data_IF_078181696892
#
_entry.id   IF_078181696892
#
_cell.length_a   1.000
_cell.length_b   1.000
_cell.length_c   1.000
_cell.angle_alpha   90.00
_cell.angle_beta   90.00
_cell.angle_gamma   90.00
#
_symmetry.space_group_name_H-M   'P 1'
#
loop_
_entity.id
_entity.type
_entity.pdbx_description
1 polymer ?
#
# COMPACT_ATOMS: atom_id res chain seq x y z
N UNK A 1 -17.63 6.97 -23.30
CA UNK A 1 -17.60 7.69 -22.20
C UNK A 1 -16.33 8.11 -21.46
N UNK A 2 -16.34 8.98 -20.92
CA UNK A 2 -14.52 9.67 -20.66
C UNK A 2 -14.34 8.73 -19.44
N UNK A 3 -12.88 8.66 -19.79
CA UNK A 3 -12.19 7.80 -18.76
C UNK A 3 -11.94 8.38 -17.43
N UNK A 4 -12.40 9.66 -16.97
CA UNK A 4 -12.41 10.34 -16.13
C UNK A 4 -13.77 10.35 -15.53
N UNK A 5 -14.23 9.48 -13.88
CA UNK A 5 -15.67 9.33 -13.63
C UNK A 5 -16.67 10.20 -13.38
N UNK A 6 -17.28 10.04 -12.36
CA UNK A 6 -18.23 10.87 -11.56
C UNK A 6 -17.99 12.46 -11.90
N UNK A 7 -18.65 13.01 -11.88
CA UNK A 7 -18.84 14.41 -11.97
C UNK A 7 -18.27 14.95 -10.43
N UNK A 8 -18.43 14.42 -9.27
CA UNK A 8 -18.08 14.73 -8.07
C UNK A 8 -16.47 14.06 -8.40
N UNK A 9 -15.80 12.82 -8.67
CA UNK A 9 -14.68 12.37 -9.25
C UNK A 9 -13.62 13.62 -9.86
N UNK A 10 -14.22 14.33 -10.44
CA UNK A 10 -13.87 15.43 -11.93
C UNK A 10 -13.93 16.65 -11.06
N UNK A 11 -14.68 17.17 -10.47
CA UNK A 11 -14.59 18.12 -9.19
C UNK A 11 -13.24 17.94 -8.10
N UNK A 12 -13.35 16.99 -7.40
CA UNK A 12 -12.03 16.66 -7.07
C UNK A 12 -10.92 16.78 -7.50
N UNK A 13 -10.92 16.04 -8.25
CA UNK A 13 -9.50 15.91 -9.29
C UNK A 13 -8.99 17.45 -9.68
N UNK A 14 -9.67 17.71 -10.27
CA UNK A 14 -10.01 19.61 -10.61
C UNK A 14 -9.45 20.61 -9.24
N UNK A 15 -9.90 20.42 -8.22
CA UNK A 15 -9.88 20.99 -6.95
C UNK A 15 -8.00 21.02 -6.91
N UNK A 16 -7.60 19.63 -6.30
CA UNK A 16 -6.22 19.19 -6.46
C UNK A 16 -5.52 19.71 -7.30
N UNK A 17 -5.75 19.54 -8.70
CA UNK A 17 -4.84 20.09 -9.54
C UNK A 17 -4.88 21.37 -9.68
N UNK A 18 -5.74 22.55 -8.81
CA UNK A 18 -5.39 23.91 -8.78
C UNK A 18 -4.09 24.25 -8.07
N UNK A 19 -3.70 22.83 -6.86
CA UNK A 19 -2.56 23.20 -6.56
C UNK A 19 -1.52 22.32 -6.67
N UNK A 20 -1.81 21.94 -7.59
CA UNK A 20 -0.68 20.41 -7.71
C UNK A 20 0.55 21.62 -8.81
N UNK A 21 1.80 20.97 -8.46
CA UNK A 21 3.25 21.31 -9.54
C UNK A 21 3.84 20.41 -9.20
N UNK A 22 4.97 20.38 -10.35
CA UNK A 22 5.54 19.17 -11.18
C UNK A 22 6.01 19.47 -12.55
N UNK A 23 6.35 17.78 -12.25
CA UNK A 23 6.65 17.47 -13.59
C UNK A 23 5.42 15.75 -13.33
N UNK A 24 5.20 15.52 -14.48
CA UNK A 24 4.18 13.99 -14.53
C UNK A 24 4.73 12.96 -14.18
N UNK A 25 3.91 12.37 -13.62
CA UNK A 25 4.41 10.80 -12.80
C UNK A 25 4.58 10.01 -14.53
N UNK A 26 5.81 9.15 -13.96
CA UNK A 26 6.96 8.50 -15.34
C UNK A 26 5.32 7.31 -15.69
N UNK A 27 4.65 6.87 -16.68
CA UNK A 27 3.77 6.26 -17.60
C UNK A 27 4.24 4.74 -16.97
N UNK A 28 5.32 4.27 -16.11
CA UNK A 28 5.14 2.83 -15.89
C UNK A 28 5.43 2.50 -14.37
N UNK A 29 5.25 4.25 -13.49
CA UNK A 29 4.94 4.22 -12.13
C UNK A 29 3.51 3.43 -11.98
N UNK A 30 2.96 2.83 -10.73
CA UNK A 30 2.01 2.43 -10.46
C UNK A 30 1.63 2.75 -9.28
N UNK A 31 0.04 2.85 -8.83
CA UNK A 31 -0.34 2.60 -7.46
C UNK A 31 -0.43 1.14 -7.31
N UNK A 32 -0.13 0.87 -5.79
CA UNK A 32 -0.78 -0.39 -5.51
C UNK A 32 -1.92 0.26 -4.28
N UNK A 33 -2.24 -1.36 -3.48
CA UNK A 33 -3.54 -1.34 -2.74
C UNK A 33 -3.00 -2.19 -2.00
N UNK A 34 -2.20 -2.06 -0.60
CA UNK A 34 -1.66 -2.67 0.09
C UNK A 34 -2.78 -2.91 1.07
N UNK A 35 -2.84 -4.73 1.71
CA UNK A 35 -3.79 -5.38 2.26
C UNK A 35 -2.93 -6.57 3.01
N UNK A 36 -4.21 -7.10 3.76
CA UNK A 36 -3.71 -8.30 4.32
C UNK A 36 -4.64 -9.31 4.07
N UNK A 37 -4.63 -10.39 3.39
CA UNK A 37 -5.02 -11.39 2.59
C UNK A 37 -5.61 -12.52 2.92
N UNK A 38 -5.34 -12.22 4.26
CA UNK A 38 -5.88 -13.37 5.54
C UNK A 38 -6.71 -13.18 5.84
N UNK A 39 -7.38 -12.06 5.95
CA UNK A 39 -8.50 -11.01 6.88
C UNK A 39 -9.59 -12.18 6.20
N UNK A 40 -10.85 -11.57 7.27
CA UNK A 40 -12.49 -11.75 7.17
C UNK A 40 -12.90 -10.53 6.58
N UNK A 41 -13.75 -10.82 5.71
CA UNK A 41 -14.92 -9.82 5.55
C UNK A 41 -16.32 -9.95 5.30
N UNK A 42 -17.10 -9.73 6.93
CA UNK A 42 -18.65 -9.92 6.12
C UNK A 42 -18.70 -11.90 6.91
N UNK A 43 -18.12 -12.16 6.96
CA UNK A 43 -17.75 -13.91 7.09
C UNK A 43 -17.08 -14.46 6.57
N UNK A 44 -16.53 -13.99 5.46
CA UNK A 44 -15.70 -14.68 4.39
C UNK A 44 -14.17 -14.43 4.54
N UNK A 45 -13.64 -15.35 4.05
CA UNK A 45 -12.31 -14.63 3.32
C UNK A 45 -12.24 -13.53 2.46
N UNK A 46 -11.52 -12.72 3.07
CA UNK A 46 -11.08 -11.52 2.40
C UNK A 46 -10.95 -11.78 0.32
N UNK A 47 -10.37 -12.39 0.08
CA UNK A 47 -10.41 -12.87 -1.52
C UNK A 47 -11.49 -13.75 -2.05
N UNK A 48 -11.90 -14.27 -1.13
CA UNK A 48 -13.55 -15.14 -1.61
C UNK A 48 -14.52 -13.52 -1.74
N UNK A 49 -14.28 -12.86 -0.68
CA UNK A 49 -15.50 -11.77 -0.63
C UNK A 49 -14.89 -11.18 -1.80
N UNK A 50 -14.17 -11.20 -2.39
CA UNK A 50 -13.41 -9.79 -3.63
C UNK A 50 -13.44 -10.52 -4.78
N UNK A 51 -13.68 -11.87 -5.24
CA UNK A 51 -13.91 -12.75 -5.97
C UNK A 51 -15.58 -12.44 -6.71
N UNK A 52 -16.18 -12.47 -5.72
CA UNK A 52 -17.57 -12.34 -5.54
C UNK A 52 -18.13 -11.31 -5.64
N UNK A 53 -17.78 -10.04 -5.42
CA UNK A 53 -17.95 -8.79 -5.55
C UNK A 53 -17.10 -8.19 -6.80
N UNK A 54 -15.79 -8.14 -7.11
CA UNK A 54 -15.20 -8.15 -8.39
C UNK A 54 -14.91 -6.88 -8.12
N UNK A 55 -14.90 -5.66 -7.28
CA UNK A 55 -14.64 -4.28 -6.99
C UNK A 55 -13.97 -4.49 -5.75
N UNK A 56 -12.66 -3.71 -5.86
CA UNK A 56 -11.97 -2.98 -4.33
C UNK A 56 -12.79 -1.80 -3.70
N UNK A 57 -12.92 -2.06 -2.33
CA UNK A 57 -13.68 -0.78 -1.83
C UNK A 57 -13.28 0.27 -0.52
N UNK A 58 -13.67 1.29 -0.72
CA UNK A 58 -13.05 2.46 0.49
C UNK A 58 -13.72 1.59 1.61
N UNK A 59 -13.54 2.32 2.88
CA UNK A 59 -13.66 1.90 3.83
C UNK A 59 -14.67 2.41 4.29
N UNK A 60 -15.99 3.56 3.96
CA UNK A 60 -17.27 3.83 3.64
C UNK A 60 -18.12 2.19 3.58
N UNK A 61 -17.50 1.58 2.99
CA UNK A 61 -18.55 0.43 2.50
C UNK A 61 -18.17 -0.34 2.78
N UNK A 62 -16.85 -0.95 3.71
CA UNK A 62 -16.59 -2.44 3.89
C UNK A 62 -16.65 -1.90 5.70
N UNK A 63 -16.34 -0.91 6.00
CA UNK A 63 -16.14 -0.83 7.74
C UNK A 63 -14.87 -1.42 7.98
N UNK A 64 -14.35 -1.64 7.32
CA UNK A 64 -12.79 -1.85 7.73
C UNK A 64 -11.88 -1.60 7.08
N UNK A 65 -10.59 -1.10 7.84
CA UNK A 65 -9.06 -0.70 7.75
C UNK A 65 -7.80 -1.35 8.36
N UNK A 66 -6.97 -1.14 8.22
CA UNK A 66 -5.96 -1.31 8.63
C UNK A 66 -5.18 -0.04 9.28
N UNK A 67 -6.37 1.17 9.12
CA UNK A 67 -5.45 2.53 9.96
C UNK A 67 -6.79 2.25 10.52
N UNK A 68 -6.86 3.63 11.47
CA UNK A 68 -8.43 4.22 11.70
C UNK A 68 -9.48 3.86 11.39
N UNK A 69 -10.99 3.53 12.11
CA UNK A 69 -11.80 3.67 11.86
C UNK A 69 -12.67 4.78 11.50
N UNK A 70 -12.65 5.55 11.05
CA UNK A 70 -13.09 7.08 11.29
C UNK A 70 -13.73 7.40 9.89
N UNK A 71 -14.53 6.40 9.13
CA UNK A 71 -15.00 6.69 7.58
C UNK A 71 -16.70 6.60 7.72
N UNK A 72 -16.83 8.02 8.70
CA UNK A 72 -18.32 8.35 9.04
C UNK A 72 -18.55 9.62 9.04
N UNK A 73 -19.83 10.11 9.04
CA UNK A 73 -20.11 11.51 9.04
C UNK A 73 -19.62 11.73 10.09
N UNK A 74 -19.02 13.34 9.99
CA UNK A 74 -18.21 14.17 11.63
C UNK A 74 -16.78 13.06 11.45
N UNK A 75 -16.63 12.54 11.30
CA UNK A 75 -14.88 11.30 11.83
C UNK A 75 -14.16 11.85 10.90
N UNK A 76 -12.91 11.65 11.45
CA UNK A 76 -11.41 12.63 10.96
C UNK A 76 -11.22 12.28 9.18
N UNK A 77 -12.07 10.53 8.69
CA UNK A 77 -11.66 10.33 7.17
C UNK A 77 -12.77 10.81 6.78
N UNK A 78 -13.81 11.80 7.18
CA UNK A 78 -14.96 12.29 6.51
C UNK A 78 -14.51 14.16 6.68
N UNK A 79 -14.05 14.20 7.38
CA UNK A 79 -13.37 16.06 7.71
C UNK A 79 -12.18 15.86 6.90
N UNK A 80 -10.99 15.33 6.59
CA UNK A 80 -9.68 15.41 5.78
C UNK A 80 -10.31 15.26 4.02
N UNK A 81 -11.51 14.13 3.89
CA UNK A 81 -11.84 13.80 2.05
C UNK A 81 -12.73 15.37 1.89
N UNK A 82 -13.62 15.88 3.07
CA UNK A 82 -13.74 17.26 2.42
C UNK A 82 -12.87 18.80 2.68
N UNK A 83 -11.99 18.36 3.10
CA UNK A 83 -11.13 19.29 3.11
C UNK A 83 -10.09 19.60 1.87
N UNK A 84 -9.81 18.18 1.33
CA UNK A 84 -8.87 17.65 0.54
C UNK A 84 -9.42 17.69 -0.73
N UNK A 85 -10.53 17.19 -1.13
CA UNK A 85 -11.23 17.35 -2.18
C UNK A 85 -12.24 18.68 -2.12
N UNK A 86 -12.19 19.59 -1.51
CA UNK A 86 -13.51 20.75 -1.11
C UNK A 86 -14.48 20.49 -1.30
N UNK A 87 -14.95 19.44 -0.81
CA UNK A 87 -16.71 18.97 -0.44
C UNK A 87 -17.23 18.43 -1.33
N UNK A 88 -16.39 17.44 -2.39
CA UNK A 88 -17.01 17.30 -3.74
C UNK A 88 -17.66 15.93 -2.72
N UNK A 89 -17.41 15.38 -1.98
CA UNK A 89 -18.02 13.84 -1.58
C UNK A 89 -18.86 14.15 0.02
N UNK A 90 -18.91 15.14 0.34
CA UNK A 90 -19.42 15.46 1.64
C UNK A 90 -21.07 15.09 2.10
N UNK A 91 -21.76 14.98 0.63
CA UNK A 91 -22.71 14.01 0.32
C UNK A 91 -23.01 13.26 -0.51
N UNK A 92 -21.86 12.46 -0.56
CA UNK A 92 -21.78 11.40 -1.49
C UNK A 92 -22.08 9.94 -0.96
N UNK A 93 -22.33 8.98 -1.63
CA UNK A 93 -22.89 7.91 -0.84
C UNK A 93 -21.62 6.80 -0.87
N UNK A 94 -21.30 6.08 -0.24
CA UNK A 94 -20.17 5.39 0.47
C UNK A 94 -19.52 4.65 -0.73
N UNK A 95 -20.04 4.21 -1.96
CA UNK A 95 -19.07 3.77 -2.96
C UNK A 95 -18.60 4.77 -3.93
N UNK A 96 -19.45 5.83 -3.83
CA UNK A 96 -18.70 6.96 -4.89
C UNK A 96 -17.18 7.37 -4.35
N UNK A 97 -16.85 7.23 -2.84
CA UNK A 97 -15.80 7.45 -2.37
C UNK A 97 -14.70 6.89 -2.85
N UNK A 98 -13.58 7.66 -2.76
CA UNK A 98 -12.12 7.15 -3.36
C UNK A 98 -11.79 6.02 -2.30
N UNK A 99 -10.64 5.30 -3.16
CA UNK A 99 -9.83 3.87 -2.62
C UNK A 99 -8.84 4.60 -2.77
N UNK A 100 -8.02 4.10 -1.10
CA UNK A 100 -6.77 4.77 -1.43
C UNK A 100 -6.20 3.50 -1.35
N UNK A 101 -4.72 4.26 -1.63
CA UNK A 101 -3.58 3.41 -1.97
C UNK A 101 -2.18 4.10 -1.59
N UNK A 102 -1.50 3.74 -2.51
CA UNK A 102 0.11 4.45 -2.52
C UNK A 102 0.77 4.13 -3.82
N UNK A 103 1.53 5.38 -4.56
CA UNK A 103 2.37 5.75 -5.57
C UNK A 103 3.33 4.72 -5.22
N UNK A 104 3.99 3.79 -6.35
CA UNK A 104 4.74 2.86 -5.64
C UNK A 104 6.20 3.85 -6.88
N UNK A 105 6.33 4.78 -6.60
CA UNK A 105 7.74 5.57 -7.07
C UNK A 105 9.11 5.05 -6.60
N UNK A 106 8.75 4.54 -5.13
CA UNK A 106 9.92 3.65 -4.96
C UNK A 106 10.55 2.57 -5.73
N UNK A 107 9.29 1.54 -6.90
CA UNK A 107 9.63 0.84 -6.89
C UNK A 107 9.72 -0.84 -6.33
N UNK A 108 9.22 -0.65 -5.03
CA UNK A 108 9.24 -1.81 -3.45
C UNK A 108 8.10 -3.04 -4.48
N UNK A 109 9.17 -4.52 -4.03
CA UNK A 109 8.22 -5.11 -4.64
C UNK A 109 7.05 -5.50 -3.86
N UNK A 110 7.05 -5.24 -2.44
CA UNK A 110 6.02 -5.40 -1.53
C UNK A 110 5.08 -4.58 -1.51
N UNK A 111 4.84 -3.80 -2.65
CA UNK A 111 3.91 -2.33 -3.14
C UNK A 111 4.12 -0.87 -2.15
N UNK A 112 4.05 0.08 -2.30
CA UNK A 112 4.21 1.36 -2.07
C UNK A 112 3.90 1.63 -0.52
N UNK A 113 2.76 1.21 0.21
CA UNK A 113 2.53 1.63 1.40
C UNK A 113 2.43 0.09 2.25
N UNK A 114 3.68 -0.37 2.66
CA UNK A 114 3.81 -2.02 3.05
C UNK A 114 3.01 -1.59 4.97
N UNK A 115 2.91 -0.40 5.58
CA UNK A 115 2.51 0.00 6.51
C UNK A 115 0.89 -0.82 6.99
N UNK A 116 0.22 -1.14 5.51
CA UNK A 116 -1.15 -1.75 5.61
C UNK A 116 -1.33 -3.05 5.33
N UNK A 117 -0.05 -3.67 4.79
CA UNK A 117 -0.70 -5.00 4.33
C UNK A 117 0.70 -5.63 3.70
N UNK A 118 0.99 -6.87 4.17
CA UNK A 118 1.58 -7.90 3.32
C UNK A 118 1.54 -8.13 2.32
N UNK A 119 0.49 -7.98 1.17
CA UNK A 119 0.14 -7.98 -0.31
C UNK A 119 -0.69 -6.75 -1.00
N UNK A 120 -0.54 -6.68 -2.12
CA UNK A 120 -0.78 -6.33 -3.34
C UNK A 120 -1.71 -6.50 -4.16
N UNK A 121 -2.82 -5.21 -4.68
CA UNK A 121 -2.94 -5.07 -5.80
C UNK A 121 -2.32 -4.05 -6.14
N UNK A 122 -1.56 -4.28 -7.79
CA UNK A 122 -1.06 -3.16 -8.69
C UNK A 122 -2.05 -2.93 -9.49
N UNK A 123 -2.37 -2.09 -8.98
CA UNK A 123 -2.81 -1.26 -10.39
C UNK A 123 -2.58 -1.53 -11.99
N UNK A 124 -3.49 -1.41 -12.77
CA UNK A 124 -3.14 -0.71 -14.53
C UNK A 124 -2.51 0.73 -14.55
N UNK A 125 -1.99 1.34 -15.45
CA UNK A 125 -1.82 2.56 -15.78
C UNK A 125 -2.90 3.67 -15.45
N UNK A 126 -4.11 3.12 -15.79
CA UNK A 126 -5.20 3.82 -16.14
C UNK A 126 -5.83 4.77 -14.83
N UNK A 127 -5.85 4.20 -13.94
CA UNK A 127 -5.87 4.49 -12.68
C UNK A 127 -5.53 5.86 -12.15
N UNK A 128 -4.08 5.96 -12.79
CA UNK A 128 -3.31 7.17 -12.31
C UNK A 128 -3.95 8.44 -12.69
N UNK A 129 -4.94 8.54 -14.26
CA UNK A 129 -5.50 9.62 -14.65
C UNK A 129 -6.40 10.08 -14.06
N UNK A 130 -7.45 9.01 -12.83
CA UNK A 130 -7.98 9.58 -11.88
C UNK A 130 -7.96 9.73 -10.59
N UNK A 131 -6.64 9.59 -10.33
CA UNK A 131 -5.78 9.49 -8.80
C UNK A 131 -5.39 10.72 -8.36
N UNK A 132 -5.90 11.32 -7.05
CA UNK A 132 -5.08 12.79 -6.31
C UNK A 132 -4.33 12.13 -5.65
N UNK A 133 -3.11 12.86 -4.95
CA UNK A 133 -2.19 12.35 -4.12
C UNK A 133 -1.69 13.47 -2.98
N UNK A 134 -1.57 13.16 -1.76
CA UNK A 134 -1.20 13.94 -0.79
C UNK A 134 0.35 12.93 -0.38
N UNK A 135 1.32 14.13 0.42
CA UNK A 135 2.73 13.77 1.15
C UNK A 135 2.68 14.76 2.14
N UNK A 136 3.04 14.15 3.81
CA UNK A 136 2.41 12.92 3.95
C UNK A 136 1.26 12.77 3.80
N UNK A 137 0.62 11.26 4.26
CA UNK A 137 -0.41 11.04 4.02
C UNK A 137 -1.49 11.93 5.02
N UNK A 138 -3.33 11.24 4.54
CA UNK A 138 -4.00 12.01 4.95
C UNK A 138 -4.33 12.59 6.10
N UNK A 139 -3.61 11.29 7.39
CA UNK A 139 -4.17 12.00 8.34
C UNK A 139 -2.90 12.73 9.44
N UNK A 140 -1.76 13.21 8.52
CA UNK A 140 -0.80 13.99 8.82
C UNK A 140 -1.01 15.40 8.96
N UNK A 141 -2.38 15.84 8.15
CA UNK A 141 -2.66 16.95 7.96
C UNK A 141 -1.78 17.41 6.38
N UNK A 142 -1.72 16.58 5.71
CA UNK A 142 -0.56 17.32 4.62
C UNK A 142 -1.07 18.83 3.88
N UNK A 143 -0.13 19.48 3.21
CA UNK A 143 0.08 20.52 2.84
C UNK A 143 -0.06 20.32 1.10
N UNK A 144 0.64 19.34 1.08
CA UNK A 144 1.95 19.23 -0.34
C UNK A 144 0.24 18.30 -1.18
N UNK A 145 -0.25 18.57 -2.37
CA UNK A 145 -0.67 17.54 -3.09
C UNK A 145 0.12 17.59 -4.76
N UNK A 146 -0.78 16.54 -5.10
CA UNK A 146 -0.33 16.17 -6.56
C UNK A 146 -1.75 15.73 -7.18
N UNK A 147 -1.57 15.15 -8.31
CA UNK A 147 -1.86 14.88 -9.64
C UNK A 147 -1.15 14.28 -10.58
N UNK A 148 -1.76 12.95 -11.26
CA UNK A 148 -0.67 12.48 -12.49
C UNK A 148 0.06 13.59 -13.19
N UNK A 149 -0.28 14.84 -13.94
CA UNK A 149 0.11 15.88 -14.45
C UNK A 149 1.46 16.50 -13.90
N UNK A 150 0.98 16.69 -12.64
CA UNK A 150 1.39 17.13 -11.84
C UNK A 150 2.50 17.08 -10.16
N UNK A 151 2.98 16.27 -10.10
CA UNK A 151 3.95 15.54 -9.16
C UNK A 151 5.05 16.24 -8.24
N UNK A 152 5.16 16.88 -7.65
CA UNK A 152 6.32 17.47 -6.73
C UNK A 152 6.22 16.50 -5.84
N UNK A 153 5.12 15.92 -5.37
CA UNK A 153 5.40 14.76 -4.19
C UNK A 153 6.71 14.11 -4.21
N UNK A 154 6.78 13.42 -5.29
CA UNK A 154 7.95 12.54 -5.63
C UNK A 154 9.58 13.21 -4.91
N UNK A 155 9.73 14.61 -5.81
CA UNK A 155 10.83 14.84 -5.36
C UNK A 155 10.74 15.25 -3.72
N UNK A 156 9.97 15.52 -2.82
CA UNK A 156 9.81 15.91 -1.61
C UNK A 156 10.33 14.70 -1.16
N UNK A 157 9.12 13.46 -1.25
CA UNK A 157 9.46 12.06 -0.30
C UNK A 157 10.78 11.36 -0.77
N UNK A 158 11.31 11.95 -1.87
CA UNK A 158 12.82 11.73 -1.61
C UNK A 158 13.68 12.25 -1.03
N UNK A 159 13.43 13.43 -1.02
CA UNK A 159 14.33 14.71 0.04
C UNK A 159 14.18 14.16 1.48
N UNK A 160 12.87 13.47 2.21
CA UNK A 160 12.56 13.25 3.28
C UNK A 160 13.56 12.52 4.22
N UNK A 161 13.56 12.48 4.92
CA UNK A 161 14.19 11.61 6.09
C UNK A 161 13.06 10.36 6.75
N UNK A 162 12.39 10.06 6.72
CA UNK A 162 11.12 9.20 7.38
C UNK A 162 11.08 7.80 7.57
N UNK A 163 11.14 7.59 8.22
CA UNK A 163 11.17 5.89 8.78
C UNK A 163 10.31 5.22 7.53
N UNK A 164 11.03 4.18 7.18
CA UNK A 164 10.66 4.01 5.88
C UNK A 164 9.48 2.85 5.97
N UNK A 165 8.85 2.58 6.29
CA UNK A 165 7.16 2.52 7.09
C UNK A 165 6.44 3.19 6.42
N UNK A 166 6.79 4.35 6.74
CA UNK A 166 6.00 5.89 6.40
C UNK A 166 6.21 6.91 5.24
N UNK A 167 6.98 5.80 4.44
CA UNK A 167 7.52 6.94 3.30
C UNK A 167 6.88 6.28 2.14
N UNK A 168 6.12 6.80 1.80
CA UNK A 168 5.06 6.77 0.98
C UNK A 168 3.90 7.81 0.66
N UNK A 169 3.74 8.04 -0.72
CA UNK A 169 2.49 9.10 -1.04
C UNK A 169 1.87 8.44 -1.23
N UNK A 170 0.85 8.66 -0.41
CA UNK A 170 -0.63 8.18 -0.37
C UNK A 170 -1.42 8.66 -1.50
N UNK A 171 -2.33 7.54 -2.38
CA UNK A 171 -2.90 8.01 -3.69
C UNK A 171 -4.30 7.83 -2.92
N UNK A 172 -5.23 8.54 -3.76
CA UNK A 172 -6.66 8.88 -3.58
C UNK A 172 -7.37 8.30 -4.75
N UNK A 173 -7.76 7.29 -5.22
CA UNK A 173 -8.38 6.92 -6.82
C UNK A 173 -9.73 7.06 -6.71
N UNK A 174 -10.21 7.89 -7.74
CA UNK A 174 -11.71 8.27 -7.69
C UNK A 174 -12.08 7.45 -8.50
N UNK A 175 -13.39 7.40 -8.05
CA UNK A 175 -14.38 6.41 -9.17
C UNK A 175 -14.15 5.14 -9.35
N UNK A 176 -13.73 4.36 -7.81
CA UNK A 176 -14.02 2.91 -7.60
C UNK A 176 -12.74 2.23 -8.25
N UNK A 177 -12.77 0.93 -8.08
CA UNK A 177 -11.70 0.36 -8.18
C UNK A 177 -12.59 -0.74 -8.96
N UNK A 178 -12.17 -1.50 -10.09
CA UNK A 178 -12.89 -2.97 -10.62
C UNK A 178 -11.70 -3.96 -11.27
N UNK A 179 -12.16 -5.03 -10.25
CA UNK A 179 -10.54 -5.51 -10.60
C UNK A 179 -10.32 -6.59 -12.11
N UNK A 180 -11.42 -6.62 -12.74
CA UNK A 180 -11.00 -7.05 -14.22
C UNK A 180 -10.61 -6.01 -15.01
N UNK A 181 -10.77 -4.61 -14.44
CA UNK A 181 -10.42 -3.33 -15.63
C UNK A 181 -9.22 -2.85 -14.90
N UNK A 182 -8.95 -2.65 -13.98
CA UNK A 182 -8.35 -1.38 -13.28
C UNK A 182 -6.97 -2.12 -12.26
N UNK A 183 -7.18 -3.96 -12.18
CA UNK A 183 -5.76 -4.47 -11.96
C UNK A 183 -4.95 -5.33 -12.99
N UNK A 184 -3.59 -5.17 -12.79
CA UNK A 184 -2.66 -5.97 -13.66
C UNK A 184 -2.55 -7.42 -12.82
N UNK A 185 -1.96 -7.35 -11.60
CA UNK A 185 -1.90 -8.42 -10.48
C UNK A 185 -2.16 -8.74 -9.54
N UNK A 186 -2.53 -9.33 -8.69
CA UNK A 186 -2.03 -9.62 -6.93
C UNK A 186 -1.40 -9.95 -7.04
N UNK A 187 -0.45 -9.44 -5.90
CA UNK A 187 0.99 -9.80 -5.34
C UNK A 187 0.97 -10.14 -4.06
N UNK A 188 1.29 -11.62 -3.80
CA UNK A 188 1.26 -12.39 -2.51
C UNK A 188 2.29 -12.22 -1.94
N UNK A 189 2.55 -12.42 -0.81
CA UNK A 189 3.43 -12.60 0.19
C UNK A 189 3.73 -13.99 0.09
N UNK A 190 5.16 -14.45 -0.44
CA UNK A 190 5.64 -16.17 -0.01
C UNK A 190 4.73 -17.17 1.04
N UNK A 191 4.97 -16.35 1.95
CA UNK A 191 4.19 -17.27 3.46
C UNK A 191 3.22 -17.67 2.93
N UNK A 192 1.93 -16.99 1.81
CA UNK A 192 0.70 -17.57 1.79
C UNK A 192 1.12 -19.24 0.53
N UNK A 193 2.03 -19.39 -0.26
CA UNK A 193 2.57 -20.54 -0.79
C UNK A 193 1.92 -21.77 0.14
N UNK A 194 1.09 -22.68 -1.16
CA UNK A 194 -0.02 -23.65 -0.41
C UNK A 194 -0.75 -23.99 0.69
N UNK A 195 -1.00 -22.38 0.75
CA UNK A 195 -2.19 -22.00 1.83
C UNK A 195 -3.77 -21.72 1.32
N UNK A 196 -4.80 -22.04 1.94
CA UNK A 196 -6.20 -21.85 1.64
C UNK A 196 -6.35 -20.02 0.83
N UNK A 197 -5.45 -18.71 1.43
CA UNK A 197 -5.20 -17.43 0.78
C UNK A 197 -5.02 -18.00 -0.60
N UNK A 198 -3.94 -19.19 -1.05
CA UNK A 198 -3.39 -19.00 -2.55
C UNK A 198 -4.57 -19.32 -3.18
N UNK A 199 -5.53 -20.92 -2.71
CA UNK A 199 -6.56 -21.08 -3.10
C UNK A 199 -7.66 -19.98 -3.75
N UNK A 200 -7.73 -19.13 -2.65
CA UNK A 200 -8.55 -18.36 -2.75
C UNK A 200 -8.14 -17.20 -3.83
N UNK A 201 -6.79 -17.01 -3.65
CA UNK A 201 -6.41 -15.74 -4.85
C UNK A 201 -6.85 -16.55 -6.09
N UNK A 202 -6.66 -16.87 -6.17
CA UNK A 202 -6.92 -18.25 -7.58
C UNK A 202 -8.19 -17.79 -8.27
N UNK A 203 -9.39 -18.00 -7.22
CA UNK A 203 -11.09 -17.60 -7.48
C UNK A 203 -10.91 -16.24 -8.48
N UNK A 204 -9.73 -14.92 -7.99
CA UNK A 204 -10.20 -13.69 -9.15
C UNK A 204 -9.35 -13.68 -10.23
N UNK A 205 -10.25 -12.91 -11.26
CA UNK A 205 -9.68 -12.96 -12.56
C UNK A 205 -8.42 -12.12 -13.00
N UNK A 206 -7.85 -12.13 -11.96
CA UNK A 206 -6.75 -11.36 -11.97
C UNK A 206 -5.67 -12.66 -12.39
N UNK A 207 -3.90 -12.08 -12.89
CA UNK A 207 -2.96 -12.56 -12.25
C UNK A 207 -2.16 -12.72 -10.87
N UNK A 208 -1.85 -13.67 -10.81
CA UNK A 208 -1.38 -14.35 -9.37
C UNK A 208 0.61 -14.28 -9.14
N UNK A 209 1.11 -13.08 -8.96
CA UNK A 209 2.27 -12.78 -8.91
C UNK A 209 2.98 -13.45 -7.10
N UNK A 210 4.11 -13.30 -6.66
CA UNK A 210 4.40 -12.93 -5.72
C UNK A 210 5.95 -12.32 -5.22
N UNK A 211 5.94 -11.90 -4.33
CA UNK A 211 7.57 -11.72 -3.35
C UNK A 211 8.09 -11.81 -2.83
N UNK A 212 9.06 -12.06 -2.18
CA UNK A 212 9.91 -12.64 -2.05
C UNK A 212 10.18 -13.20 -0.33
N UNK A 213 8.74 -12.48 -0.05
CA UNK A 213 8.29 -12.68 1.63
C UNK A 213 8.89 -11.75 2.70
N UNK A 214 8.11 -11.52 3.46
CA UNK A 214 8.80 -10.82 5.02
C UNK A 214 8.96 -11.72 5.91
N UNK A 215 9.95 -11.97 6.23
CA UNK A 215 10.45 -12.54 7.49
C UNK A 215 11.55 -11.85 8.27
N UNK A 216 10.97 -12.33 9.55
CA UNK A 216 11.63 -11.80 11.23
C UNK A 216 12.18 -12.89 12.12
N UNK A 217 13.26 -13.00 12.58
CA UNK A 217 14.02 -14.07 13.70
C UNK A 217 13.35 -13.78 14.86
N UNK A 218 13.15 -13.80 16.20
CA UNK A 218 12.45 -13.71 17.02
C UNK A 218 13.66 -12.61 17.48
N UNK A 219 14.83 -12.98 17.48
CA UNK A 219 15.97 -12.06 17.97
C UNK A 219 15.92 -11.49 17.39
N UNK A 220 15.98 -11.00 16.11
CA UNK A 220 16.04 -9.83 15.55
C UNK A 220 15.07 -8.96 16.15
N UNK A 221 13.67 -9.36 16.40
CA UNK A 221 12.19 -9.21 16.72
C UNK A 221 12.57 -7.85 18.00
N UNK A 222 13.43 -8.95 18.95
CA UNK A 222 13.52 -8.02 20.77
C UNK A 222 14.89 -7.21 20.07
N UNK A 223 16.17 -7.79 18.84
CA UNK A 223 16.49 -6.90 18.47
C UNK A 223 16.07 -5.00 18.27
N UNK A 224 15.22 -5.06 17.85
CA UNK A 224 14.26 -4.10 17.60
C UNK A 224 13.07 -3.50 18.24
N UNK A 225 12.63 -4.05 19.39
CA UNK A 225 11.84 -3.59 20.81
C UNK A 225 11.45 -2.21 20.55
N UNK A 226 13.01 -1.53 20.93
CA UNK A 226 12.67 -0.15 20.48
C UNK A 226 11.94 0.50 19.73
N UNK A 227 11.20 -0.28 18.72
CA UNK A 227 10.63 0.70 17.59
C UNK A 227 8.60 0.75 17.63
N UNK A 228 8.79 -0.22 18.43
CA UNK A 228 7.27 -0.30 19.08
C UNK A 228 6.79 -0.39 20.06
N UNK A 229 7.45 -1.61 21.25
CA UNK A 229 7.50 -2.17 22.50
C UNK A 229 8.16 -3.11 22.73
N UNK A 230 8.92 -3.44 23.64
CA UNK A 230 8.89 -4.85 24.77
C UNK A 230 8.18 -5.80 24.36
N UNK A 231 7.05 -5.20 24.38
CA UNK A 231 5.62 -6.11 24.89
C UNK A 231 4.92 -6.51 23.86
N UNK A 232 5.48 -6.36 22.50
CA UNK A 232 5.34 -6.34 21.12
C UNK A 232 6.11 -7.17 20.14
N UNK A 233 7.36 -7.09 20.86
CA UNK A 233 8.61 -8.12 20.71
C UNK A 233 8.43 -9.72 21.44
N UNK A 234 7.81 -9.71 22.84
CA UNK A 234 7.70 -10.75 23.35
C UNK A 234 6.00 -11.28 22.40
N UNK A 235 4.94 -10.33 22.50
CA UNK A 235 4.30 -10.79 22.02
C UNK A 235 4.57 -11.34 19.75
N UNK A 236 5.06 -10.71 19.47
CA UNK A 236 5.66 -11.81 18.10
C UNK A 236 6.66 -12.80 18.35
N UNK A 237 7.40 -13.00 19.06
CA UNK A 237 7.94 -14.12 19.76
C UNK A 237 7.06 -15.48 20.63
N UNK A 238 6.05 -15.07 20.95
CA UNK A 238 5.25 -16.37 21.30
C UNK A 238 4.50 -16.97 20.52
N UNK A 239 3.80 -16.03 19.28
CA UNK A 239 3.30 -16.75 18.25
C UNK A 239 4.52 -17.20 17.28
N UNK A 240 5.59 -16.90 17.66
CA UNK A 240 6.38 -17.52 16.22
C UNK A 240 6.48 -18.99 16.50
N UNK A 241 6.41 -19.31 14.77
CA UNK A 241 6.90 -21.00 14.34
C UNK A 241 8.25 -21.09 13.94
N UNK A 242 9.18 -21.66 14.30
CA UNK A 242 10.17 -22.33 14.08
C UNK A 242 11.21 -20.88 14.71
N UNK A 243 11.26 -20.07 15.53
CA UNK A 243 11.58 -18.88 15.74
C UNK A 243 11.33 -17.84 14.99
N UNK A 244 10.65 -17.62 13.83
CA UNK A 244 10.68 -16.91 12.82
C UNK A 244 8.94 -16.42 12.76
N UNK A 245 8.62 -15.04 12.79
CA UNK A 245 7.41 -14.63 12.19
C UNK A 245 7.43 -13.88 10.69
N UNK A 246 6.58 -14.21 9.96
CA UNK A 246 6.51 -13.98 8.58
C UNK A 246 4.92 -13.30 8.99
N UNK A 247 3.62 -12.49 7.54
CA UNK A 247 2.71 -12.30 7.77
C UNK A 247 1.37 -13.11 7.97
N UNK A 248 1.86 -14.64 7.04
CA UNK A 248 0.36 -15.91 7.67
C UNK A 248 0.61 -15.90 9.23
N UNK A 249 1.88 -15.99 10.33
CA UNK A 249 1.44 -16.56 11.62
C UNK A 249 0.94 -15.23 12.23
N UNK A 250 1.05 -13.89 11.49
CA UNK A 250 0.36 -12.95 12.44
C UNK A 250 -1.27 -13.10 12.02
N UNK A 251 -1.65 -13.59 10.24
CA UNK A 251 -2.91 -13.89 10.30
C UNK A 251 -3.21 -15.05 10.90
N UNK A 252 -2.83 -15.78 11.07
CA UNK A 252 -3.16 -16.59 11.87
C UNK A 252 -3.43 -16.73 13.54
N UNK A 253 -2.66 -16.00 14.12
CA UNK A 253 -3.02 -15.46 14.96
C UNK A 253 -4.44 -14.62 15.24
N UNK A 254 -4.20 -13.77 14.27
CA UNK A 254 -5.42 -12.69 14.54
C UNK A 254 -6.55 -13.73 14.57
N UNK A 255 -6.67 -14.50 13.65
CA UNK A 255 -7.86 -15.42 13.44
C UNK A 255 -8.43 -16.07 14.34
N UNK A 256 -7.52 -16.44 15.40
CA UNK A 256 -7.80 -17.07 16.50
C UNK A 256 -8.82 -16.18 17.41
N UNK A 257 -8.84 -15.07 17.32
CA UNK A 257 -9.67 -13.79 17.95
C UNK A 257 -9.45 -13.85 19.49
N UNK A 258 -7.85 -14.69 20.17
CA UNK A 258 -7.28 -14.52 21.25
C UNK A 258 -6.41 -13.35 21.16
N UNK A 259 -6.01 -12.96 20.38
CA UNK A 259 -5.14 -11.39 20.42
C UNK A 259 -5.65 -10.11 19.87
N UNK A 260 -5.52 -9.20 20.91
CA UNK A 260 -5.85 -7.63 20.43
C UNK A 260 -4.90 -7.40 18.46
N UNK A 261 -6.36 -7.06 18.06
CA UNK A 261 -5.38 -6.51 16.70
C UNK A 261 -4.43 -5.36 16.50
N UNK A 262 -4.70 -4.79 17.24
CA UNK A 262 -3.76 -3.35 17.22
C UNK A 262 -2.71 -3.74 18.23
N UNK A 263 -2.70 -4.62 18.70
CA UNK A 263 -1.03 -5.47 19.37
C UNK A 263 -0.67 -5.76 18.41
N UNK A 264 -0.93 -6.99 17.27
CA UNK A 264 -0.43 -7.49 16.08
C UNK A 264 -0.09 -7.03 15.29
N UNK A 265 -0.87 -5.49 15.23
CA UNK A 265 -0.34 -4.52 14.07
C UNK A 265 0.79 -4.01 14.26
N UNK A 266 1.36 -3.83 15.79
CA UNK A 266 2.41 -3.10 16.28
C UNK A 266 3.53 -4.20 15.42
N UNK A 267 3.47 -5.96 16.16
CA UNK A 267 4.47 -6.22 15.69
C UNK A 267 4.33 -6.56 13.72
N UNK A 268 3.07 -6.90 12.76
CA UNK A 268 3.18 -6.35 11.62
C UNK A 268 3.91 -5.00 11.40
N UNK A 269 4.16 -3.81 12.25
CA UNK A 269 5.14 -2.87 11.35
C UNK A 269 6.21 -3.49 12.04
N UNK A 270 6.90 -3.65 12.50
CA UNK A 270 8.04 -4.28 12.97
C UNK A 270 8.78 -5.27 12.16
N UNK A 271 7.72 -6.22 11.96
CA UNK A 271 8.08 -7.14 10.34
C UNK A 271 8.06 -6.31 9.24
N UNK A 272 7.14 -5.72 8.95
CA UNK A 272 7.52 -4.90 8.03
C UNK A 272 8.50 -4.00 7.64
N UNK A 273 8.77 -3.28 8.92
CA UNK A 273 10.10 -2.49 8.56
C UNK A 273 11.44 -3.25 8.73
N UNK A 274 11.90 -4.31 9.76
CA UNK A 274 13.09 -4.58 9.55
C UNK A 274 13.12 -6.19 9.02
N UNK A 275 11.54 -6.67 8.30
CA UNK A 275 12.18 -8.40 7.73
C UNK A 275 11.64 -8.04 6.32
N UNK A 276 11.77 -6.78 5.42
CA UNK A 276 11.00 -6.88 4.04
C UNK A 276 12.33 -7.58 3.42
N UNK A 277 11.75 -8.53 2.15
CA UNK A 277 13.03 -8.84 1.45
C UNK A 277 13.79 -7.88 1.09
N UNK A 278 14.98 -8.20 1.15
CA UNK A 278 16.23 -7.14 -0.11
C UNK A 278 15.55 -7.15 -1.15
N UNK A 279 15.45 -5.45 -2.32
CA UNK A 279 14.90 -5.47 -3.23
C UNK A 279 15.87 -6.80 -4.13
N UNK A 280 15.47 -7.20 -4.50
CA UNK A 280 16.12 -8.52 -5.99
C UNK A 280 16.53 -7.34 -6.75
N UNK A 281 17.79 -6.58 -7.49
CA UNK A 281 17.94 -5.48 -8.67
C UNK A 281 18.46 -6.16 -9.18
N UNK A 282 16.99 -6.69 -10.14
CA UNK A 282 17.44 -6.85 -11.37
C UNK A 282 16.58 -5.77 -12.31
N UNK A 283 18.26 -5.59 -12.57
CA UNK A 283 18.37 -4.53 -13.95
C UNK A 283 18.80 -3.10 -13.44
N UNK A 284 20.16 -2.65 -13.18
CA UNK A 284 21.13 -1.89 -12.69
C UNK A 284 22.28 -1.47 -12.78
N UNK A 285 22.65 -2.58 -11.77
CA UNK A 285 24.04 -2.61 -11.58
C UNK A 285 24.96 -3.18 -12.42
N UNK A 286 25.10 -3.10 -13.45
CA UNK A 286 26.02 -3.92 -14.10
C UNK A 286 26.43 -2.45 -15.40
N UNK A 287 26.94 -1.19 -14.84
CA UNK A 287 26.89 -0.08 -15.75
C UNK A 287 28.07 0.81 -15.66
N UNK A 288 28.70 0.57 -14.05
CA UNK A 288 29.46 1.83 -13.79
C UNK A 288 30.60 0.95 -13.32
N UNK A 289 31.13 0.02 -13.54
CA UNK A 289 32.32 -0.80 -12.83
C UNK A 289 33.27 -1.21 -13.98
N UNK A 290 32.74 -0.64 -15.23
CA UNK A 290 33.96 -0.70 -16.21
C UNK A 290 34.26 0.02 -17.09
N UNK A 291 34.31 1.29 -16.32
CA UNK A 291 34.63 2.40 -17.36
C UNK A 291 36.00 3.25 -16.35
N UNK A 292 36.27 2.71 -15.51
CA UNK A 292 37.17 3.49 -14.40
C UNK A 292 38.59 2.70 -14.69
N UNK A 293 38.65 1.76 -15.26
CA UNK A 293 40.17 0.94 -15.53
C UNK A 293 40.52 0.59 -16.74
N UNK A 294 40.88 1.97 -17.52
CA UNK A 294 41.14 1.89 -18.97
C UNK A 294 41.35 3.30 -19.53
N UNK A 295 42.57 4.01 -18.83
CA UNK A 295 43.30 4.82 -19.27
C UNK A 295 44.64 4.83 -18.33
N UNK A 296 45.52 4.36 -18.96
CA UNK A 296 46.96 4.56 -18.52
C UNK A 296 48.04 3.56 -19.09
N UNK A 297 48.15 3.79 -20.65
CA UNK A 297 49.01 3.31 -21.58
C UNK A 297 49.99 4.23 -22.47
N UNK A 298 50.67 5.29 -22.02
CA UNK A 298 51.57 5.16 -23.47
C UNK A 298 51.58 6.45 -24.28
N UNK A 299 52.15 7.41 -23.95
CA UNK A 299 53.18 7.70 -24.92
C UNK A 299 53.35 8.49 -25.75
N UNK A 300 54.26 9.31 -26.50
CA UNK A 300 54.37 9.97 -27.29
C UNK A 300 54.67 11.88 -26.60
#
# INVERSE_FOLDING_TARGET
MSPVGSGRARAALNHVAAVSEGPAVAPDVRITLNFHPDRVARGLPLLEALAQDGAYHSQFVTGTSNGGLTAHPGGDRWRWESRIFGGAYDDADARDRPVYGALNFRRQVVGAAPRFGSSHFRLTGEPLARATFCYPDSAAEPVHFGVAAGMSLIALAEADEQDALNDYIEAQVHGGVDLARDVEALVLDASYLNTPVEAAAHLLSVPVEWHPGYRITVAELHRHADYRGQEYADLGASIAEDGVVDPRIIGDAARTGRYELQHLKMVWHTLARFGAPEATTHAGRRARSLRATGDSVGAG
#
